data_IF_903311668252
#
_entry.id   IF_903311668252
#
_cell.length_a   1.000
_cell.length_b   1.000
_cell.length_c   1.000
_cell.angle_alpha   90.00
_cell.angle_beta   90.00
_cell.angle_gamma   90.00
#
_symmetry.space_group_name_H-M   'P 1'
#
loop_
_entity.id
_entity.type
_entity.pdbx_description
1 polymer ?
#
# COMPACT_ATOMS: atom_id res chain seq x y z
N UNK A 1 26.72 15.77 -5.02
CA UNK A 1 26.20 17.12 -3.99
C UNK A 1 24.63 17.99 -4.28
N UNK A 2 24.09 17.01 -5.29
CA UNK A 2 22.25 16.93 -5.24
C UNK A 2 22.09 16.23 -3.94
N UNK A 3 22.16 15.19 -3.57
CA UNK A 3 22.01 14.37 -2.74
C UNK A 3 21.84 15.24 -1.39
N UNK A 4 22.92 15.62 -0.86
CA UNK A 4 23.40 16.24 0.62
C UNK A 4 22.09 17.69 0.23
N UNK A 5 21.88 18.65 -0.72
CA UNK A 5 20.57 19.29 -0.63
C UNK A 5 19.70 18.73 -0.48
N UNK A 6 19.26 17.70 -1.20
CA UNK A 6 18.15 17.01 -1.18
C UNK A 6 17.91 16.64 -0.02
N UNK A 7 18.96 16.00 0.81
CA UNK A 7 19.21 15.57 2.50
C UNK A 7 18.85 16.50 3.32
N UNK A 8 19.23 17.70 3.10
CA UNK A 8 19.47 19.19 4.02
C UNK A 8 18.15 19.57 3.76
N UNK A 9 17.38 19.75 2.54
CA UNK A 9 16.29 19.62 2.44
C UNK A 9 15.31 19.39 3.05
N UNK A 10 15.07 17.86 2.82
CA UNK A 10 14.47 17.26 4.15
C UNK A 10 14.63 17.12 5.48
N UNK A 11 15.60 17.09 5.89
CA UNK A 11 15.87 17.65 7.30
C UNK A 11 15.53 19.10 7.65
N UNK A 12 15.30 19.95 6.97
CA UNK A 12 15.39 21.32 7.03
C UNK A 12 13.69 21.87 6.99
N UNK A 13 13.01 20.89 6.11
CA UNK A 13 11.64 21.21 5.42
C UNK A 13 10.85 19.86 6.54
N UNK A 14 11.69 18.44 6.38
CA UNK A 14 10.84 17.77 6.79
C UNK A 14 10.31 17.08 5.72
N UNK A 15 10.14 15.38 5.02
CA UNK A 15 9.39 15.08 4.02
C UNK A 15 8.08 15.41 3.84
N UNK A 16 7.62 15.48 5.11
CA UNK A 16 5.81 15.68 4.82
C UNK A 16 5.51 17.42 4.05
N UNK A 17 6.20 18.49 3.45
CA UNK A 17 6.00 19.64 3.17
C UNK A 17 6.84 19.62 2.13
N UNK A 18 7.45 19.14 1.59
CA UNK A 18 8.47 19.00 -0.04
C UNK A 18 7.25 18.89 -1.12
N UNK A 19 6.31 20.50 -1.63
CA UNK A 19 6.21 20.40 -2.40
C UNK A 19 7.15 20.95 -3.78
N UNK A 20 6.30 21.04 -5.27
CA UNK A 20 7.13 21.69 -5.86
C UNK A 20 7.29 23.12 -6.03
N UNK A 21 6.22 24.11 -5.33
CA UNK A 21 6.78 25.03 -5.46
C UNK A 21 7.92 25.23 -4.22
N UNK A 22 7.67 24.10 -2.86
CA UNK A 22 9.09 24.54 -2.12
C UNK A 22 10.39 23.93 -2.70
N UNK A 23 9.85 23.17 -3.76
CA UNK A 23 11.56 22.63 -4.21
C UNK A 23 12.40 23.94 -5.11
N UNK A 24 10.96 24.41 -6.17
CA UNK A 24 11.94 25.97 -6.51
C UNK A 24 12.20 26.71 -5.79
N UNK A 25 11.35 27.44 -5.36
CA UNK A 25 12.14 28.43 -4.07
C UNK A 25 13.23 28.19 -3.41
N UNK A 26 13.48 27.13 -2.93
CA UNK A 26 15.07 26.32 -2.31
C UNK A 26 15.80 26.44 -3.27
N UNK A 27 15.49 26.06 -4.47
CA UNK A 27 16.78 26.27 -5.96
C UNK A 27 17.11 27.76 -6.42
N UNK A 28 15.86 28.38 -5.98
CA UNK A 28 15.82 29.95 -6.76
C UNK A 28 16.61 30.69 -5.36
N UNK A 29 16.51 30.44 -4.36
CA UNK A 29 17.37 30.58 -3.29
C UNK A 29 19.10 30.42 -3.34
N UNK A 30 19.02 29.32 -3.56
CA UNK A 30 20.59 28.59 -3.97
C UNK A 30 21.09 29.41 -5.14
N UNK A 31 20.04 29.62 -6.46
CA UNK A 31 20.85 30.34 -7.47
C UNK A 31 21.11 31.88 -7.43
N UNK A 32 20.33 32.72 -6.53
CA UNK A 32 20.29 33.80 -6.29
C UNK A 32 21.58 33.84 -4.83
N UNK A 33 22.27 33.20 -4.01
CA UNK A 33 23.35 32.71 -3.11
C UNK A 33 24.32 32.95 -4.18
N UNK A 34 24.03 32.44 -5.57
CA UNK A 34 25.42 32.08 -6.28
C UNK A 34 25.81 30.78 -6.08
N UNK A 35 25.61 29.84 -5.26
CA UNK A 35 25.38 28.30 -4.54
C UNK A 35 25.42 26.89 -6.07
N UNK A 36 24.78 28.00 -6.47
CA UNK A 36 23.94 26.98 -7.94
C UNK A 36 24.09 27.43 -9.46
N UNK A 37 24.47 27.09 -10.50
CA UNK A 37 24.15 27.82 -11.66
C UNK A 37 22.56 27.45 -12.24
N UNK A 38 21.75 28.62 -12.82
CA UNK A 38 20.46 28.38 -13.60
C UNK A 38 20.74 26.88 -14.54
N UNK A 39 21.89 26.62 -15.18
CA UNK A 39 21.92 25.40 -15.63
C UNK A 39 21.63 24.82 -15.00
N UNK A 40 22.49 24.65 -13.83
CA UNK A 40 22.65 23.40 -13.12
C UNK A 40 20.87 23.02 -12.46
N UNK A 41 20.24 23.83 -11.78
CA UNK A 41 19.36 23.69 -11.41
C UNK A 41 18.04 23.45 -12.39
N UNK A 42 18.40 23.77 -13.58
CA UNK A 42 17.02 23.12 -14.60
C UNK A 42 17.81 21.75 -15.03
N UNK A 43 18.56 21.10 -15.25
CA UNK A 43 19.34 19.70 -15.27
C UNK A 43 18.63 18.87 -14.13
N UNK A 44 19.31 19.53 -12.95
CA UNK A 44 18.42 18.94 -11.82
C UNK A 44 16.96 18.42 -11.72
N UNK A 45 16.26 19.57 -12.25
CA UNK A 45 15.00 19.30 -11.89
C UNK A 45 14.29 18.46 -13.46
N UNK A 46 15.04 18.39 -14.44
CA UNK A 46 14.62 17.41 -15.67
C UNK A 46 15.00 16.16 -14.59
N UNK A 47 16.15 16.11 -14.34
CA UNK A 47 16.63 14.86 -13.62
C UNK A 47 15.68 14.24 -12.54
N UNK A 48 15.22 15.16 -11.74
CA UNK A 48 14.18 14.83 -10.86
C UNK A 48 13.09 14.23 -11.58
N UNK A 49 12.38 14.51 -13.09
CA UNK A 49 11.53 14.49 -13.03
C UNK A 49 11.28 13.08 -14.13
N UNK A 50 12.62 12.95 -14.94
CA UNK A 50 12.95 11.68 -15.21
C UNK A 50 12.80 10.57 -14.43
N UNK A 51 14.06 10.70 -13.48
CA UNK A 51 14.34 9.81 -12.43
C UNK A 51 13.02 9.02 -11.49
N UNK A 52 12.51 10.19 -11.12
CA UNK A 52 11.07 10.57 -10.48
C UNK A 52 9.61 9.21 -11.05
N UNK A 53 9.82 9.66 -12.26
CA UNK A 53 8.38 8.86 -13.20
C UNK A 53 9.23 7.37 -13.11
N UNK A 54 10.21 6.93 -12.94
CA UNK A 54 10.58 5.59 -13.22
C UNK A 54 10.58 4.79 -11.96
N UNK A 55 10.68 6.01 -10.98
CA UNK A 55 11.15 5.53 -9.21
C UNK A 55 9.44 5.20 -9.07
N UNK A 56 8.85 5.99 -9.80
CA UNK A 56 6.84 5.74 -8.96
C UNK A 56 6.26 4.70 -10.15
N UNK A 57 6.57 4.40 -11.34
CA UNK A 57 6.61 3.42 -11.97
C UNK A 57 6.82 2.06 -11.31
N UNK A 58 8.30 1.81 -10.76
CA UNK A 58 8.36 0.67 -10.07
C UNK A 58 7.98 0.39 -8.60
N UNK A 59 7.70 1.45 -8.09
CA UNK A 59 7.04 1.57 -6.25
C UNK A 59 5.57 1.31 -6.94
N UNK A 60 4.89 1.73 -7.89
CA UNK A 60 3.30 1.33 -7.89
C UNK A 60 3.33 -0.25 -8.71
N UNK A 61 4.23 -0.67 -9.25
CA UNK A 61 4.14 -2.37 -9.43
C UNK A 61 4.35 -2.67 -8.57
N UNK A 62 5.30 -2.92 -7.37
CA UNK A 62 5.24 -3.45 -6.19
C UNK A 62 4.18 -3.22 -5.49
N UNK A 63 3.67 -2.05 -5.29
CA UNK A 63 2.68 -1.86 -4.10
C UNK A 63 1.55 -2.45 -4.87
N UNK A 64 1.06 -2.81 -6.58
CA UNK A 64 0.03 -3.23 -7.00
C UNK A 64 0.20 -4.62 -6.57
N UNK A 65 1.30 -5.23 -7.06
CA UNK A 65 1.93 -7.05 -6.63
C UNK A 65 1.68 -7.13 -4.93
N UNK A 66 1.63 -6.51 -4.25
CA UNK A 66 1.87 -6.78 -2.77
C UNK A 66 0.37 -6.60 -2.31
N UNK A 67 -0.45 -5.82 -2.83
CA UNK A 67 -2.28 -5.54 -2.77
C UNK A 67 -2.82 -7.12 -3.40
N UNK A 68 -2.45 -7.39 -4.52
CA UNK A 68 -3.19 -8.25 -4.93
C UNK A 68 -2.54 -9.92 -4.04
N UNK A 69 -1.54 -9.98 -4.15
CA UNK A 69 -0.99 -10.87 -3.18
C UNK A 69 -1.64 -11.25 -1.62
N UNK A 70 -1.80 -9.78 -0.85
CA UNK A 70 -2.67 -9.60 0.45
C UNK A 70 -4.39 -9.85 -0.29
N UNK A 71 -4.55 -9.23 -1.15
CA UNK A 71 -6.22 -9.56 -1.26
C UNK A 71 -6.49 -11.26 -1.32
N UNK A 72 -5.63 -11.56 -2.16
CA UNK A 72 -5.56 -13.13 -2.45
C UNK A 72 -4.96 -13.88 -1.30
N UNK A 73 -4.39 -13.58 0.02
CA UNK A 73 -4.16 -14.16 0.80
C UNK A 73 -5.66 -14.72 1.44
N UNK A 74 -6.03 -13.08 1.70
CA UNK A 74 -7.68 -12.66 2.72
C UNK A 74 -8.62 -13.64 2.22
N UNK A 75 -8.69 -14.02 0.94
CA UNK A 75 -10.06 -14.31 0.41
C UNK A 75 -10.04 -15.77 0.83
N UNK A 76 -8.67 -16.40 0.44
CA UNK A 76 -8.34 -17.99 0.79
C UNK A 76 -9.15 -18.05 1.71
N UNK A 77 -8.11 -17.41 2.59
CA UNK A 77 -8.29 -17.61 4.60
C UNK A 77 -9.95 -16.99 4.69
N UNK A 78 -10.58 -16.65 4.61
CA UNK A 78 -12.12 -16.04 4.13
C UNK A 78 -12.76 -17.58 3.58
N UNK A 79 -12.69 -17.81 2.31
CA UNK A 79 -12.72 -18.93 2.14
C UNK A 79 -13.13 -20.40 2.89
N UNK A 80 -11.74 -20.33 3.67
CA UNK A 80 -11.57 -22.09 4.31
C UNK A 80 -12.58 -21.51 5.57
N UNK A 81 -12.65 -20.31 6.15
CA UNK A 81 -13.78 -20.06 7.24
C UNK A 81 -14.85 -20.29 6.87
N UNK A 82 -15.83 -19.76 6.16
CA UNK A 82 -16.92 -20.20 5.24
C UNK A 82 -17.20 -21.56 5.33
N UNK A 83 -16.44 -22.21 4.60
CA UNK A 83 -16.59 -23.77 4.51
C UNK A 83 -16.75 -25.01 5.43
N UNK A 84 -15.14 -24.38 6.79
CA UNK A 84 -15.77 -24.77 8.02
C UNK A 84 -17.16 -24.43 8.77
N UNK A 85 -17.19 -23.25 8.52
CA UNK A 85 -18.45 -22.83 9.07
C UNK A 85 -19.82 -23.80 8.36
N UNK A 86 -20.23 -24.06 7.14
CA UNK A 86 -20.84 -24.39 6.33
C UNK A 86 -21.06 -25.74 6.42
N UNK A 87 -19.47 -26.92 7.11
CA UNK A 87 -19.78 -28.49 7.35
C UNK A 87 -20.12 -28.31 9.11
N UNK A 88 -20.06 -27.20 9.82
CA UNK A 88 -20.08 -27.12 11.58
C UNK A 88 -22.15 -27.06 11.17
N UNK A 89 -22.65 -25.94 9.85
CA UNK A 89 -24.21 -26.21 10.12
C UNK A 89 -24.37 -27.50 9.73
N UNK A 90 -24.05 -27.88 8.66
CA UNK A 90 -24.32 -29.39 8.26
C UNK A 90 -24.50 -30.01 9.14
N UNK A 91 -23.22 -30.73 9.66
CA UNK A 91 -23.42 -31.44 10.94
C UNK A 91 -24.34 -31.21 12.17
N UNK A 92 -24.49 -30.26 12.78
CA UNK A 92 -25.73 -29.68 13.35
C UNK A 92 -27.06 -29.78 12.71
N UNK A 93 -27.35 -29.35 11.76
CA UNK A 93 -28.72 -29.75 10.93
C UNK A 93 -29.19 -31.26 10.92
N UNK A 94 -27.91 -32.40 10.85
CA UNK A 94 -27.49 -33.60 10.85
C UNK A 94 -28.35 -33.88 11.39
N UNK A 95 -27.22 -33.04 12.87
CA UNK A 95 -27.78 -34.12 14.22
C UNK A 95 -29.15 -33.52 15.07
N UNK A 96 -29.53 -32.07 14.46
CA UNK A 96 -30.92 -31.67 14.59
C UNK A 96 -31.92 -32.24 13.54
N UNK A 97 -31.73 -32.73 13.14
CA UNK A 97 -32.77 -33.97 12.00
C UNK A 97 -33.03 -34.82 13.06
N UNK A 98 -32.02 -35.53 13.68
CA UNK A 98 -31.97 -37.03 14.04
C UNK A 98 -32.70 -36.97 15.58
N UNK A 99 -32.40 -35.28 15.76
CA UNK A 99 -33.09 -35.15 17.45
C UNK A 99 -34.71 -34.92 17.31
N UNK A 100 -35.10 -34.71 16.00
CA UNK A 100 -36.86 -34.40 15.32
C UNK A 100 -37.41 -35.88 15.07
N UNK A 101 -36.90 -37.11 14.67
CA UNK A 101 -37.56 -38.04 14.30
C UNK A 101 -37.89 -38.52 15.70
N UNK A 102 -39.51 -38.75 16.34
CA UNK A 102 -39.95 -39.01 17.56
C UNK A 102 -39.67 -39.86 18.07
N UNK A 103 -39.09 -40.45 19.10
CA UNK A 103 -39.96 -41.48 20.42
C UNK A 103 -41.33 -41.43 20.30
N UNK A 104 -41.89 -42.51 19.36
CA UNK A 104 -43.68 -43.18 19.56
C UNK A 104 -42.68 -44.13 18.91
N UNK A 105 -42.64 -45.78 19.59
CA UNK A 105 -43.81 -46.89 19.94
C UNK A 105 -43.40 -47.12 21.30
N UNK A 106 -43.78 -46.87 22.37
CA UNK A 106 -44.72 -47.58 23.02
C UNK A 106 -44.89 -49.41 22.86
N UNK A 107 -44.27 -49.77 24.28
CA UNK A 107 -45.02 -50.34 25.12
C UNK A 107 -46.57 -51.25 25.10
N UNK A 108 -45.89 -52.68 25.01
CA UNK A 108 -46.82 -53.37 25.59
C UNK A 108 -45.75 -54.93 25.83
#
# INVERSE_FOLDING_TARGET
MVDIIKKTLLAGLGAAVITKEKVEAALDELVKQGKVSSADARAMAEKLSADGKKEFENLAAELNKNLAEFVGKFDRKTQDRLAALEARVASLEIAAAAAKTPKETTSA
#
